data_IF_260696677627
#
_entry.id   IF_260696677627
#
_cell.length_a   1.000
_cell.length_b   1.000
_cell.length_c   1.000
_cell.angle_alpha   90.00
_cell.angle_beta   90.00
_cell.angle_gamma   90.00
#
_symmetry.space_group_name_H-M   'P 1'
#
loop_
_entity.id
_entity.type
_entity.pdbx_description
1 polymer ?
#
# COMPACT_ATOMS: atom_id res chain seq x y z
N UNK A 1 17.47 2.82 -25.39
CA UNK A 1 15.90 2.36 -25.67
C UNK A 1 14.59 3.53 -24.59
N UNK A 2 13.62 4.25 -24.88
CA UNK A 2 13.47 5.39 -24.29
C UNK A 2 11.95 4.56 -23.29
N UNK A 3 12.55 5.41 -22.04
CA UNK A 3 11.25 4.24 -21.03
C UNK A 3 9.82 4.02 -20.84
N UNK A 4 9.11 4.67 -21.97
CA UNK A 4 7.82 4.17 -22.48
C UNK A 4 8.17 3.09 -23.49
N UNK A 5 9.11 2.39 -24.28
CA UNK A 5 9.41 1.47 -24.56
C UNK A 5 9.45 0.25 -23.50
N UNK A 6 10.17 0.56 -22.59
CA UNK A 6 10.44 -0.71 -21.46
C UNK A 6 9.19 -0.88 -20.79
N UNK A 7 8.55 0.36 -20.68
CA UNK A 7 7.19 0.20 -19.96
C UNK A 7 6.65 -0.75 -20.86
N UNK A 8 6.44 -0.65 -22.22
CA UNK A 8 5.49 -1.63 -22.72
C UNK A 8 6.34 -2.67 -23.02
N UNK A 9 7.06 -3.12 -22.91
CA UNK A 9 8.10 -4.55 -23.35
C UNK A 9 7.28 -5.08 -21.72
N UNK A 10 7.66 -4.51 -20.51
CA UNK A 10 7.40 -4.80 -19.23
C UNK A 10 5.84 -5.34 -19.34
N UNK A 11 4.81 -4.85 -19.65
CA UNK A 11 3.62 -4.74 -19.71
C UNK A 11 3.01 -6.36 -20.67
N UNK A 12 4.18 -5.84 -22.07
CA UNK A 12 3.54 -7.33 -22.68
C UNK A 12 4.30 -8.52 -22.56
N UNK A 13 5.53 -8.45 -21.51
CA UNK A 13 5.97 -10.10 -20.56
C UNK A 13 4.85 -10.20 -19.65
N UNK A 14 4.24 -9.24 -18.92
CA UNK A 14 3.31 -9.45 -17.61
C UNK A 14 1.59 -10.04 -18.71
N UNK A 15 1.43 -9.50 -19.61
CA UNK A 15 0.27 -10.25 -20.61
C UNK A 15 0.49 -11.80 -20.67
N UNK A 16 1.72 -11.84 -21.18
CA UNK A 16 2.57 -13.05 -21.47
C UNK A 16 1.95 -14.29 -20.59
N UNK A 17 2.32 -13.88 -19.26
CA UNK A 17 2.40 -14.69 -18.06
C UNK A 17 0.78 -15.18 -17.51
N UNK A 18 -0.50 -14.51 -17.80
CA UNK A 18 -1.72 -14.15 -17.95
C UNK A 18 -2.28 -15.81 -18.27
N UNK A 19 -1.80 -15.81 -19.67
CA UNK A 19 -1.90 -16.99 -20.01
C UNK A 19 -1.90 -18.61 -18.95
N UNK A 20 -0.97 -18.40 -18.08
CA UNK A 20 -0.86 -19.12 -17.66
C UNK A 20 -1.02 -19.20 -15.96
N UNK A 21 -1.25 -17.99 -15.36
CA UNK A 21 -1.44 -17.84 -14.18
C UNK A 21 -2.94 -17.15 -14.47
N UNK A 22 -3.71 -17.80 -14.28
CA UNK A 22 -5.62 -17.37 -14.19
C UNK A 22 -5.58 -17.11 -12.85
N UNK A 23 -6.24 -15.87 -12.72
CA UNK A 23 -6.85 -15.64 -10.72
C UNK A 23 -8.08 -15.49 -10.84
N UNK A 24 -8.69 -16.14 -9.43
CA UNK A 24 -9.77 -16.66 -9.81
C UNK A 24 -10.36 -15.05 -8.46
N UNK A 25 -10.74 -14.27 -8.86
CA UNK A 25 -11.04 -12.90 -8.27
C UNK A 25 -12.30 -13.33 -7.70
N UNK A 26 -12.32 -12.62 -6.47
CA UNK A 26 -13.58 -12.72 -5.63
C UNK A 26 -14.69 -11.84 -5.81
N UNK A 27 -15.72 -12.18 -6.04
CA UNK A 27 -16.82 -11.67 -6.95
C UNK A 27 -17.37 -9.96 -5.98
N UNK A 28 -16.96 -8.94 -6.75
CA UNK A 28 -17.26 -7.53 -6.26
C UNK A 28 -18.23 -6.54 -7.14
N UNK A 29 -18.74 -5.57 -6.71
CA UNK A 29 -19.53 -5.11 -7.77
C UNK A 29 -18.82 -3.23 -7.35
N UNK A 30 -19.08 -2.61 -9.03
CA UNK A 30 -18.92 -1.33 -8.60
C UNK A 30 -19.39 0.09 -7.83
N UNK A 31 -18.77 0.46 -7.22
CA UNK A 31 -19.67 1.57 -6.33
C UNK A 31 -19.56 3.03 -6.88
N UNK A 32 -17.98 3.21 -6.91
CA UNK A 32 -18.16 5.01 -7.53
C UNK A 32 -16.69 4.02 -8.33
N UNK A 33 -17.10 4.96 -9.85
CA UNK A 33 -15.71 5.20 -10.57
C UNK A 33 -15.84 6.56 -10.83
N UNK A 34 -14.50 7.42 -10.97
CA UNK A 34 -14.19 8.77 -10.88
C UNK A 34 -12.72 8.87 -11.51
N UNK A 35 -12.28 9.71 -12.05
CA UNK A 35 -10.92 10.02 -12.63
C UNK A 35 -9.71 9.46 -11.48
N UNK A 36 -9.06 8.70 -11.55
CA UNK A 36 -8.19 8.51 -10.77
C UNK A 36 -8.41 7.07 -10.10
N UNK A 37 -9.75 6.80 -9.41
CA UNK A 37 -10.20 6.25 -8.87
C UNK A 37 -11.42 5.39 -9.05
N UNK A 38 -11.64 4.24 -9.03
CA UNK A 38 -12.68 3.22 -8.63
C UNK A 38 -13.09 2.66 -6.76
N UNK A 39 -14.27 2.52 -6.89
CA UNK A 39 -14.24 2.08 -5.46
C UNK A 39 -15.32 0.68 -5.84
N UNK A 40 -14.83 -0.72 -5.39
CA UNK A 40 -15.11 -1.45 -5.49
C UNK A 40 -16.02 -2.80 -3.69
N UNK A 41 -17.11 -2.88 -3.84
CA UNK A 41 -17.56 -3.53 -2.44
C UNK A 41 -17.65 -5.10 -2.90
N UNK A 42 -16.59 -5.65 -2.18
CA UNK A 42 -16.83 -7.17 -2.26
C UNK A 42 -17.97 -7.87 -1.03
N UNK A 43 -18.73 -6.69 -0.66
CA UNK A 43 -19.98 -7.56 0.53
C UNK A 43 -20.79 -8.20 0.13
N UNK A 44 -21.33 -8.43 0.89
CA UNK A 44 -22.89 -9.17 0.52
C UNK A 44 -23.72 -7.80 1.21
N UNK A 45 -25.10 -7.87 0.63
CA UNK A 45 -25.90 -7.01 1.52
C UNK A 45 -26.22 -7.45 3.10
N UNK A 46 -26.12 -6.23 4.28
CA UNK A 46 -26.15 -6.28 5.34
C UNK A 46 -25.68 -5.24 5.77
N UNK A 47 -26.29 -5.10 7.27
CA UNK A 47 -25.15 -4.39 8.65
C UNK A 47 -24.16 -4.97 8.89
N UNK A 48 -22.92 -4.41 8.20
CA UNK A 48 -21.95 -5.20 8.90
C UNK A 48 -20.69 -4.02 8.82
N UNK A 49 -19.81 -3.77 10.03
CA UNK A 49 -18.97 -2.67 9.97
C UNK A 49 -18.25 -2.54 8.29
N UNK A 50 -17.64 -1.07 8.08
CA UNK A 50 -17.00 -0.99 7.10
C UNK A 50 -15.67 -1.15 7.32
N UNK A 51 -14.76 -1.91 6.36
CA UNK A 51 -13.33 -1.58 5.97
C UNK A 51 -12.94 -1.09 4.73
N UNK A 52 -12.25 -0.37 4.55
CA UNK A 52 -11.65 -0.07 3.67
C UNK A 52 -9.98 0.18 3.14
N UNK A 53 -9.94 -0.73 2.05
CA UNK A 53 -8.08 -1.40 1.67
C UNK A 53 -8.58 0.08 0.65
N UNK A 54 -7.26 0.64 1.20
CA UNK A 54 -6.28 1.59 0.67
C UNK A 54 -4.55 1.15 -0.17
N UNK A 55 -4.76 0.80 -1.36
CA UNK A 55 -3.67 0.27 -1.49
C UNK A 55 -2.31 1.27 -2.30
N UNK A 56 -1.44 0.46 -2.24
CA UNK A 56 -0.19 1.63 -2.87
C UNK A 56 -0.55 2.16 -4.14
N UNK A 57 -0.89 3.61 -4.73
CA UNK A 57 -0.64 3.93 -6.03
C UNK A 57 -0.34 4.00 -7.48
N UNK A 58 0.80 3.12 -7.31
CA UNK A 58 1.56 2.83 -7.90
C UNK A 58 1.29 1.48 -8.37
N UNK A 59 0.33 0.38 -7.81
CA UNK A 59 0.56 -1.07 -7.99
C UNK A 59 -1.18 -0.85 -8.29
N UNK A 60 -1.39 -2.22 -8.69
CA UNK A 60 -2.65 -2.87 -9.19
C UNK A 60 -3.05 -3.43 -7.51
N UNK A 61 -4.35 -3.34 -7.04
CA UNK A 61 -4.61 -3.38 -5.96
C UNK A 61 -4.95 -5.15 -5.43
N UNK A 62 -5.37 -6.20 -7.12
CA UNK A 62 -5.36 -7.48 -6.50
C UNK A 62 -4.29 -8.37 -5.58
N UNK A 63 -3.62 -7.49 -4.88
CA UNK A 63 -2.52 -8.58 -4.31
C UNK A 63 -2.85 -8.61 -2.62
N UNK A 64 -4.06 -8.07 -3.07
CA UNK A 64 -5.32 -7.87 -1.50
C UNK A 64 -5.77 -8.61 -1.62
N UNK A 65 -6.18 -9.83 -3.09
CA UNK A 65 -6.83 -10.98 -3.49
C UNK A 65 -6.24 -11.48 -4.31
N UNK A 66 -4.63 -12.50 -3.66
CA UNK A 66 -4.26 -12.96 -5.15
C UNK A 66 -4.83 -14.21 -5.25
N UNK A 67 -5.47 -14.82 -4.10
CA UNK A 67 -5.10 -16.52 -4.35
C UNK A 67 -6.73 -16.60 -3.19
N UNK A 68 -7.65 -17.84 -3.38
CA UNK A 68 -8.58 -18.05 -2.35
C UNK A 68 -7.69 -18.61 -0.93
N UNK A 69 -6.70 -18.81 -0.93
CA UNK A 69 -5.64 -19.01 0.47
C UNK A 69 -4.88 -17.65 0.63
N UNK A 70 -4.42 -16.55 -0.26
CA UNK A 70 -3.95 -15.54 -0.04
C UNK A 70 -4.75 -14.40 -0.60
N UNK A 71 -5.60 -13.82 0.30
CA UNK A 71 -6.50 -12.91 -0.15
C UNK A 71 -7.31 -12.19 1.37
N UNK A 72 -6.59 -11.00 1.35
CA UNK A 72 -7.25 -10.35 2.47
C UNK A 72 -8.92 -9.83 2.72
N UNK A 73 -8.66 -9.05 1.44
CA UNK A 73 -10.38 -9.33 1.36
C UNK A 73 -11.10 -10.40 2.01
N UNK A 74 -11.09 -11.55 1.04
CA UNK A 74 -11.47 -12.97 2.00
C UNK A 74 -11.61 -13.29 3.34
N UNK A 75 -10.61 -12.68 3.97
CA UNK A 75 -10.35 -13.14 5.52
C UNK A 75 -11.31 -12.21 5.95
N UNK A 76 -10.90 -10.67 5.70
CA UNK A 76 -11.89 -9.71 6.27
C UNK A 76 -13.48 -10.18 5.92
N UNK A 77 -13.98 -10.76 4.72
CA UNK A 77 -15.49 -10.90 4.50
C UNK A 77 -15.83 -12.05 5.55
N UNK A 78 -15.08 -13.11 5.57
CA UNK A 78 -15.17 -14.35 6.49
C UNK A 78 -15.31 -13.65 7.94
N UNK A 79 -14.20 -12.57 8.39
CA UNK A 79 -14.81 -12.26 10.02
C UNK A 79 -15.54 -11.31 9.70
N UNK A 80 -16.86 -10.83 8.75
CA UNK A 80 -17.94 -10.62 8.68
C UNK A 80 -17.53 -8.46 9.09
N UNK A 81 -16.85 -8.36 8.08
CA UNK A 81 -17.08 -7.24 7.22
C UNK A 81 -17.27 -6.91 6.27
N UNK A 82 -17.67 -5.11 5.94
CA UNK A 82 -18.22 -5.09 4.82
C UNK A 82 -16.91 -4.44 3.63
N UNK A 83 -16.42 -5.46 2.84
CA UNK A 83 -14.83 -5.13 2.44
C UNK A 83 -15.00 -4.13 1.31
N UNK A 84 -14.24 -3.15 1.35
CA UNK A 84 -14.33 -1.91 0.31
C UNK A 84 -12.86 -1.99 0.02
N UNK A 85 -12.65 -1.59 -1.37
CA UNK A 85 -11.05 -2.15 -2.11
C UNK A 85 -11.51 -0.70 -3.05
N UNK A 86 -10.56 0.32 -2.62
CA UNK A 86 -9.90 1.56 -3.36
C UNK A 86 -9.15 0.67 -4.58
N UNK A 87 -9.27 0.96 -5.77
CA UNK A 87 -8.62 0.63 -6.95
C UNK A 87 -8.54 2.30 -7.52
N UNK A 88 -6.59 2.27 -7.77
CA UNK A 88 -6.01 3.43 -8.72
C UNK A 88 -6.57 3.19 -10.01
N UNK A 89 -6.48 4.29 -10.82
CA UNK A 89 -6.35 4.07 -12.13
C UNK A 89 -5.24 5.04 -12.50
N UNK A 90 -5.07 4.95 -13.75
CA UNK A 90 -4.10 5.35 -14.50
C UNK A 90 -4.38 7.37 -14.41
N UNK A 91 -3.98 7.93 -13.76
CA UNK A 91 -3.98 9.17 -13.59
C UNK A 91 -3.63 9.86 -14.86
N UNK A 92 -4.84 10.85 -15.82
CA UNK A 92 -4.53 11.86 -16.81
C UNK A 92 -2.71 12.70 -16.06
N UNK A 93 -2.03 13.16 -16.99
CA UNK A 93 -0.69 13.99 -16.35
C UNK A 93 -1.46 15.19 -16.70
N UNK A 94 -2.14 15.22 -17.10
CA UNK A 94 -2.89 16.88 -17.04
C UNK A 94 -3.86 17.15 -15.96
N UNK A 95 -3.21 17.94 -15.35
CA UNK A 95 -4.21 18.61 -14.13
C UNK A 95 -3.22 19.05 -13.04
N UNK A 96 -3.53 20.45 -12.76
CA UNK A 96 -2.69 21.43 -11.82
C UNK A 96 -2.81 20.37 -10.19
N UNK A 97 -3.50 19.58 -9.70
CA UNK A 97 -3.63 19.47 -8.48
C UNK A 97 -3.22 17.09 -8.42
N UNK A 98 -2.41 16.41 -8.83
CA UNK A 98 -2.65 15.66 -9.38
C UNK A 98 -0.87 14.57 -7.93
N UNK A 99 -1.45 15.57 -7.19
CA UNK A 99 -0.48 15.80 -5.55
C UNK A 99 -1.12 15.01 -4.80
N UNK A 100 -0.77 14.59 -3.31
CA UNK A 100 -1.17 14.67 -2.08
C UNK A 100 -2.52 15.04 -1.29
N UNK A 101 -2.63 16.57 -2.06
CA UNK A 101 -4.41 16.94 -2.04
C UNK A 101 -5.27 15.91 -2.93
N UNK A 102 -5.33 15.73 -4.30
CA UNK A 102 -5.97 14.99 -5.02
C UNK A 102 -6.26 13.56 -4.44
N UNK A 103 -5.12 12.94 -3.88
CA UNK A 103 -4.82 11.87 -3.24
C UNK A 103 -6.28 11.45 -1.95
N UNK A 104 -5.94 12.48 -1.40
CA UNK A 104 -7.02 12.73 0.05
C UNK A 104 -8.32 13.14 -0.69
N UNK A 105 -8.51 13.74 -1.73
CA UNK A 105 -10.17 14.17 -2.28
C UNK A 105 -10.42 12.66 -2.27
N UNK A 106 -10.18 11.79 -3.86
CA UNK A 106 -10.41 10.71 -3.51
C UNK A 106 -10.31 9.64 -2.95
N UNK A 107 -9.89 9.38 -1.96
CA UNK A 107 -9.92 8.74 -0.01
C UNK A 107 -11.32 9.57 0.48
N UNK A 108 -11.65 10.59 0.42
CA UNK A 108 -12.59 11.22 0.31
C UNK A 108 -13.79 10.85 0.04
N UNK A 109 -13.87 10.76 -1.28
CA UNK A 109 -15.00 10.64 -2.26
C UNK A 109 -15.32 9.24 -1.90
N UNK A 110 -14.69 8.07 -2.04
CA UNK A 110 -14.76 6.99 -1.53
C UNK A 110 -15.18 6.71 0.10
N UNK A 111 -14.82 7.26 0.86
CA UNK A 111 -15.27 7.06 2.27
C UNK A 111 -16.91 7.96 2.45
N UNK A 112 -16.94 8.73 1.81
CA UNK A 112 -18.31 9.45 1.64
C UNK A 112 -19.49 8.20 0.94
N UNK A 113 -18.69 8.02 0.03
CA UNK A 113 -19.80 6.73 -0.61
C UNK A 113 -20.33 5.64 0.16
N UNK A 114 -18.85 5.19 0.84
CA UNK A 114 -19.83 4.16 2.13
C UNK A 114 -20.38 5.03 3.18
N UNK A 115 -20.60 6.19 3.09
CA UNK A 115 -21.94 6.47 4.07
C UNK A 115 -21.36 6.57 6.11
N UNK A 116 -20.64 5.76 6.33
CA UNK A 116 -20.41 5.50 7.60
C UNK A 116 -18.69 5.74 7.73
N UNK A 117 -18.23 6.09 8.82
CA UNK A 117 -16.90 5.76 9.73
C UNK A 117 -16.38 4.39 9.23
N UNK A 118 -15.19 3.89 8.67
CA UNK A 118 -14.67 3.12 8.23
C UNK A 118 -13.26 2.98 8.69
N UNK A 119 -13.16 1.35 9.36
CA UNK A 119 -11.86 0.76 9.05
C UNK A 119 -10.92 0.80 8.06
N UNK A 120 -9.94 1.80 8.27
CA UNK A 120 -8.78 2.19 7.19
C UNK A 120 -7.91 0.57 7.35
N UNK A 121 -7.41 0.39 5.68
CA UNK A 121 -6.50 -1.32 6.17
C UNK A 121 -5.25 -0.18 5.00
N UNK A 122 -3.82 -0.12 5.13
CA UNK A 122 -2.96 0.49 4.16
C UNK A 122 -1.74 -0.35 4.02
N UNK A 123 -1.53 -0.92 3.32
CA UNK A 123 0.11 -1.24 3.02
C UNK A 123 1.25 -0.23 2.25
N UNK A 124 2.56 -0.84 2.79
CA UNK A 124 3.35 0.53 2.51
C UNK A 124 2.94 1.90 2.03
N UNK A 125 3.16 2.72 0.68
CA UNK A 125 2.42 4.41 0.80
C UNK A 125 0.95 4.49 0.60
N UNK A 126 0.37 2.84 0.36
CA UNK A 126 -0.76 3.13 0.96
C UNK A 126 -1.58 3.46 2.37
N UNK A 127 -0.62 2.82 3.08
CA UNK A 127 -0.62 3.08 4.65
C UNK A 127 -0.33 4.09 5.26
N UNK A 128 0.68 4.79 4.73
CA UNK A 128 0.79 6.24 4.34
C UNK A 128 -0.44 7.66 4.23
N UNK A 129 -0.74 7.16 2.79
CA UNK A 129 -2.00 7.61 2.76
C UNK A 129 -3.08 7.59 3.39
N UNK A 130 -3.31 6.63 3.95
CA UNK A 130 -4.67 5.87 4.85
C UNK A 130 -4.28 7.23 6.08
N UNK A 131 -3.49 7.25 7.02
CA UNK A 131 -2.71 7.76 7.86
C UNK A 131 -2.58 9.13 7.58
N UNK A 132 -2.02 9.87 7.02
CA UNK A 132 -2.40 11.44 6.08
C UNK A 132 -3.82 11.68 6.40
N UNK A 133 -4.65 10.75 5.72
CA UNK A 133 -6.39 11.05 5.47
C UNK A 133 -7.29 10.91 6.93
N UNK A 134 -6.63 9.91 7.17
CA UNK A 134 -7.47 10.06 9.09
C UNK A 134 -6.68 10.89 9.69
N UNK A 135 -5.77 11.25 9.80
CA UNK A 135 -5.35 12.81 10.43
C UNK A 135 -5.82 14.19 10.22
N UNK A 136 -6.50 13.94 9.05
CA UNK A 136 -7.21 15.05 8.47
C UNK A 136 -8.96 14.77 8.50
N UNK A 137 -9.42 13.62 8.66
CA UNK A 137 -10.79 13.16 8.70
C UNK A 137 -10.84 12.40 9.90
N UNK A 138 -10.34 12.26 11.45
CA UNK A 138 -10.83 11.13 11.90
C UNK A 138 -12.34 11.32 12.20
N UNK A 139 -13.22 12.06 11.77
CA UNK A 139 -14.18 11.37 11.64
C UNK A 139 -14.89 10.71 10.92
N UNK A 140 -14.01 10.02 9.84
CA UNK A 140 -14.31 9.31 9.09
C UNK A 140 -13.55 8.06 8.68
N UNK A 141 -12.95 7.81 10.14
CA UNK A 141 -11.97 6.13 10.37
C UNK A 141 -12.12 6.13 11.92
N UNK A 142 -12.81 4.63 11.73
CA UNK A 142 -12.75 4.09 13.03
C UNK A 142 -11.55 3.45 13.71
N UNK A 143 -10.00 3.01 13.18
CA UNK A 143 -10.07 2.22 13.25
C UNK A 143 -8.23 2.41 12.11
N UNK A 144 -7.48 2.33 12.28
CA UNK A 144 -5.83 2.01 11.11
C UNK A 144 -5.29 1.09 11.37
N UNK A 145 -5.20 -0.08 10.61
CA UNK A 145 -4.42 -0.94 10.35
C UNK A 145 -3.13 -0.33 8.87
N UNK A 146 -2.16 -0.76 9.48
CA UNK A 146 -1.07 -0.40 9.09
C UNK A 146 -0.06 -1.40 8.73
N UNK A 147 -0.09 -1.85 7.52
CA UNK A 147 0.78 -2.94 7.20
C UNK A 147 2.80 -2.67 6.16
N UNK A 148 3.36 -2.85 7.10
CA UNK A 148 4.95 -2.09 6.36
C UNK A 148 4.68 -1.27 5.68
N UNK A 149 4.06 0.33 6.84
CA UNK A 149 4.08 1.96 5.91
C UNK A 149 4.79 2.73 6.89
N UNK A 150 5.61 3.54 5.93
CA UNK A 150 6.34 4.03 6.28
C UNK A 150 6.03 5.40 6.62
N UNK A 151 5.81 5.92 7.29
CA UNK A 151 5.64 7.25 8.61
C UNK A 151 6.58 8.29 9.15
N UNK A 152 7.82 7.42 9.83
CA UNK A 152 9.06 8.93 9.87
C UNK A 152 10.22 8.08 8.88
N UNK A 153 10.59 9.55 8.91
CA UNK A 153 11.40 9.61 7.84
C UNK A 153 13.02 10.05 8.18
N UNK A 154 12.74 10.95 9.89
CA UNK A 154 13.62 11.48 10.18
C UNK A 154 15.18 10.21 10.34
N UNK A 155 15.55 9.46 10.28
CA UNK A 155 16.55 8.58 10.63
C UNK A 155 16.70 7.34 10.11
N UNK A 156 16.93 5.85 10.58
CA UNK A 156 17.24 5.04 9.54
C UNK A 156 15.43 4.73 8.45
N UNK A 157 15.29 5.30 7.94
CA UNK A 157 13.76 4.76 7.40
C UNK A 157 13.62 4.19 5.98
N UNK A 158 14.78 2.96 6.10
CA UNK A 158 14.81 2.06 5.13
C UNK A 158 15.46 2.61 3.51
N UNK A 159 16.19 1.71 2.55
CA UNK A 159 16.75 2.01 1.56
C UNK A 159 16.08 2.45 0.47
N UNK A 160 15.13 2.47 0.19
CA UNK A 160 14.30 3.72 -0.79
C UNK A 160 14.56 5.00 0.18
N UNK A 161 14.36 5.28 1.22
CA UNK A 161 14.49 6.51 1.86
C UNK A 161 15.82 7.33 1.70
N UNK A 162 17.12 6.80 1.76
CA UNK A 162 18.31 6.79 1.42
C UNK A 162 18.49 7.37 -0.08
N UNK A 163 17.78 6.41 -1.22
CA UNK A 163 18.06 6.73 -2.53
C UNK A 163 17.56 8.26 -2.93
N UNK A 164 16.16 8.10 -1.81
CA UNK A 164 15.20 9.76 -2.21
C UNK A 164 16.34 10.84 -1.79
N UNK A 165 16.76 10.66 -0.53
CA UNK A 165 18.00 11.74 -0.28
C UNK A 165 18.98 12.47 -0.97
N UNK A 166 19.23 11.16 -1.73
CA UNK A 166 20.62 11.82 -2.55
C UNK A 166 20.16 12.18 -4.17
N UNK A 167 18.54 11.88 -4.15
CA UNK A 167 18.05 12.13 -5.75
C UNK A 167 17.98 13.20 -5.52
N UNK A 168 17.53 13.72 -7.02
CA UNK A 168 17.02 15.27 -8.11
C UNK A 168 16.26 15.49 -6.76
N UNK A 169 15.83 16.75 -7.18
CA UNK A 169 15.09 18.07 -6.09
C UNK A 169 13.36 17.65 -6.84
N UNK A 170 12.70 18.46 -5.66
CA UNK A 170 11.41 18.31 -6.10
C UNK A 170 10.91 19.29 -6.78
N UNK A 171 11.30 20.28 -7.46
CA UNK A 171 11.36 20.67 -8.26
C UNK A 171 11.56 20.37 -9.73
N UNK A 172 13.11 19.65 -10.13
CA UNK A 172 13.04 18.92 -11.05
C UNK A 172 12.24 17.62 -11.24
N UNK A 173 11.46 17.48 -9.99
CA UNK A 173 10.99 16.00 -10.34
C UNK A 173 9.26 16.60 -10.93
N UNK A 174 9.28 17.68 -10.49
CA UNK A 174 7.88 18.32 -11.19
C UNK A 174 8.06 18.51 -12.74
N UNK A 175 8.99 18.64 -13.45
CA UNK A 175 9.20 19.07 -15.22
C UNK A 175 8.69 17.86 -16.05
N UNK A 176 8.36 16.42 -15.28
CA UNK A 176 7.85 15.50 -16.32
C UNK A 176 6.19 15.70 -15.95
N UNK A 177 5.69 14.98 -16.79
CA UNK A 177 4.21 14.82 -16.52
C UNK A 177 3.99 13.75 -15.74
N UNK A 178 4.71 12.62 -16.28
CA UNK A 178 4.76 11.55 -14.74
C UNK A 178 6.14 10.61 -14.96
N UNK A 179 6.03 9.73 -14.13
CA UNK A 179 6.87 8.57 -13.96
C UNK A 179 6.38 7.49 -14.76
N UNK A 180 7.47 6.40 -15.27
CA UNK A 180 6.79 5.71 -15.74
C UNK A 180 6.67 4.39 -14.71
N UNK A 181 5.78 3.33 -14.41
CA UNK A 181 6.27 2.16 -13.68
C UNK A 181 7.62 1.46 -13.75
N UNK A 182 7.98 1.61 -15.11
CA UNK A 182 9.58 1.14 -14.96
C UNK A 182 10.77 1.74 -14.44
N UNK A 183 10.69 2.78 -14.30
CA UNK A 183 11.29 3.84 -13.63
C UNK A 183 11.09 3.51 -12.14
N UNK A 184 9.95 3.67 -11.73
CA UNK A 184 9.42 3.48 -9.92
C UNK A 184 10.04 2.01 -10.01
N UNK A 185 10.04 0.77 -10.69
CA UNK A 185 10.87 -0.01 -10.94
C UNK A 185 12.10 -0.77 -10.44
N UNK A 186 12.92 0.51 -11.25
CA UNK A 186 14.23 0.55 -11.33
C UNK A 186 14.82 1.39 -10.03
N UNK A 187 14.34 2.02 -9.81
CA UNK A 187 14.34 2.80 -8.25
C UNK A 187 14.21 2.18 -7.24
N UNK A 188 13.42 0.79 -7.06
CA UNK A 188 13.40 0.12 -6.13
C UNK A 188 14.17 -0.74 -6.07
N UNK A 189 14.74 -1.35 -7.60
CA UNK A 189 15.72 -2.27 -7.55
C UNK A 189 16.64 -1.54 -6.77
N UNK A 190 17.65 -0.10 -7.75
CA UNK A 190 18.61 0.66 -7.26
C UNK A 190 18.81 0.78 -5.68
N UNK A 191 17.58 1.34 -4.83
CA UNK A 191 17.95 1.26 -3.70
C UNK A 191 17.90 -0.39 -3.01
N UNK A 192 17.68 -1.29 -3.30
CA UNK A 192 17.98 -2.51 -2.26
C UNK A 192 18.14 -3.55 -3.28
N UNK A 193 19.25 -4.42 -4.07
CA UNK A 193 18.68 -4.76 -4.64
C UNK A 193 18.94 -6.66 -4.26
N UNK A 194 19.02 -6.15 -3.05
CA UNK A 194 18.70 -7.83 -1.90
C UNK A 194 17.55 -7.92 -2.29
N UNK A 195 16.18 -7.19 -1.68
CA UNK A 195 14.90 -7.01 -1.50
C UNK A 195 13.93 -7.78 -2.74
N UNK A 196 14.77 -6.64 -3.78
CA UNK A 196 14.16 -6.51 -4.99
C UNK A 196 14.73 -7.72 -6.17
N UNK A 197 15.61 -7.94 -6.42
CA UNK A 197 16.18 -8.92 -6.95
C UNK A 197 16.84 -10.38 -6.37
N UNK A 198 17.97 -10.63 -5.94
CA UNK A 198 18.22 -11.20 -4.81
C UNK A 198 16.84 -12.26 -4.34
N UNK A 199 16.54 -12.16 -3.28
CA UNK A 199 15.45 -12.38 -2.61
C UNK A 199 14.48 -13.02 -3.48
N UNK A 200 14.10 -12.12 -4.56
CA UNK A 200 13.02 -13.30 -5.70
C UNK A 200 13.47 -14.47 -6.08
N UNK A 201 15.11 -14.28 -6.49
CA UNK A 201 15.88 -15.95 -6.77
C UNK A 201 15.78 -16.85 -5.89
N UNK A 202 16.12 -16.32 -4.49
CA UNK A 202 16.26 -17.53 -3.46
C UNK A 202 14.56 -17.86 -3.30
N UNK A 203 14.11 -17.10 -2.75
CA UNK A 203 12.66 -17.23 -2.91
C UNK A 203 12.26 -18.33 -4.30
N UNK A 204 12.42 -17.74 -4.98
CA UNK A 204 11.72 -19.27 -6.14
C UNK A 204 12.36 -20.14 -6.13
N UNK A 205 13.98 -20.30 -5.74
CA UNK A 205 14.58 -22.06 -5.58
C UNK A 205 13.79 -22.72 -4.83
N UNK A 206 13.02 -21.97 -3.30
CA UNK A 206 12.88 -22.45 -2.34
C UNK A 206 11.40 -22.61 -2.09
N UNK A 207 10.49 -22.45 -3.53
CA UNK A 207 9.84 -22.09 -3.68
C UNK A 207 9.23 -23.65 -4.59
N UNK A 208 10.30 -24.06 -5.05
CA UNK A 208 10.16 -25.52 -6.34
C UNK A 208 9.86 -26.43 -6.03
N UNK A 209 10.06 -27.20 -4.93
CA UNK A 209 9.31 -28.10 -4.81
C UNK A 209 7.46 -28.08 -3.82
N UNK A 210 7.35 -26.82 -4.11
CA UNK A 210 5.85 -26.53 -3.44
C UNK A 210 4.77 -26.33 -4.09
N UNK A 211 4.09 -26.44 -5.13
CA UNK A 211 3.41 -26.22 -6.12
C UNK A 211 2.75 -24.95 -5.98
N UNK A 212 2.38 -24.89 -4.57
CA UNK A 212 1.48 -23.81 -3.95
C UNK A 212 2.15 -22.41 -3.50
N UNK A 213 3.52 -22.79 -2.98
CA UNK A 213 4.03 -21.92 -2.69
C UNK A 213 4.82 -21.22 -4.04
N UNK A 214 5.19 -21.90 -5.58
CA UNK A 214 5.60 -21.66 -6.45
C UNK A 214 4.36 -20.71 -7.74
N UNK A 215 3.00 -21.21 -7.15
CA UNK A 215 1.93 -20.44 -7.84
C UNK A 215 2.02 -18.88 -7.38
N UNK A 216 2.06 -18.91 -5.76
CA UNK A 216 1.98 -17.78 -5.25
C UNK A 216 3.22 -16.87 -5.77
N UNK A 217 4.26 -17.28 -5.73
CA UNK A 217 5.51 -16.55 -6.10
C UNK A 217 5.22 -15.99 -7.52
N UNK A 218 5.02 -16.78 -8.68
CA UNK A 218 4.68 -16.61 -9.93
C UNK A 218 3.79 -15.68 -10.21
N UNK A 219 2.49 -15.46 -9.38
CA UNK A 219 1.55 -14.53 -9.05
C UNK A 219 1.80 -12.94 -8.47
N UNK A 220 2.80 -12.90 -7.67
CA UNK A 220 3.63 -11.94 -6.85
C UNK A 220 4.82 -11.36 -8.21
N UNK A 221 5.30 -12.21 -8.66
CA UNK A 221 5.98 -12.04 -9.84
C UNK A 221 5.39 -11.21 -10.81
N UNK A 222 4.40 -11.99 -11.13
CA UNK A 222 3.16 -10.65 -12.67
C UNK A 222 2.90 -9.66 -11.83
N UNK A 223 2.49 -9.55 -10.93
CA UNK A 223 1.78 -8.80 -9.78
C UNK A 223 2.84 -7.25 -9.88
N UNK A 224 4.16 -8.11 -9.99
CA UNK A 224 5.24 -7.02 -10.10
C UNK A 224 5.22 -5.63 -10.86
N UNK A 225 4.95 -6.82 -12.22
CA UNK A 225 5.03 -5.82 -13.51
C UNK A 225 3.93 -4.96 -14.05
N UNK A 226 2.66 -5.45 -12.50
CA UNK A 226 1.54 -4.35 -13.02
C UNK A 226 1.61 -2.81 -12.75
N UNK A 227 2.78 -1.91 -12.66
CA UNK A 227 3.10 -0.59 -11.85
C UNK A 227 2.19 0.09 -13.00
N UNK A 228 1.12 1.21 -12.29
CA UNK A 228 0.85 2.43 -13.34
C UNK A 228 2.09 3.53 -13.09
N UNK A 229 1.85 4.36 -14.25
CA UNK A 229 2.50 5.38 -14.04
C UNK A 229 2.41 6.42 -12.68
N UNK A 230 3.04 7.16 -12.20
CA UNK A 230 3.02 7.92 -10.98
C UNK A 230 2.99 9.71 -11.59
N UNK A 231 2.08 10.50 -11.04
CA UNK A 231 1.90 11.68 -11.79
C UNK A 231 3.33 12.12 -10.78
N UNK A 232 3.97 13.16 -11.45
CA UNK A 232 4.85 13.89 -11.04
C UNK A 232 4.99 14.96 -10.25
N UNK A 233 3.71 15.51 -9.72
CA UNK A 233 3.28 15.85 -8.24
C UNK A 233 3.19 15.15 -7.29
N UNK A 234 2.38 13.78 -7.35
CA UNK A 234 2.38 13.12 -6.27
C UNK A 234 4.19 12.04 -6.00
N UNK A 235 4.71 12.26 -7.00
CA UNK A 235 5.95 11.54 -6.97
C UNK A 235 6.96 12.92 -6.11
N UNK A 236 6.90 14.12 -6.33
CA UNK A 236 7.32 15.05 -5.92
C UNK A 236 6.91 15.61 -4.51
N UNK A 237 5.86 14.96 -4.06
CA UNK A 237 5.41 15.06 -2.73
C UNK A 237 5.19 14.00 -1.89
N UNK A 238 5.45 13.12 -2.04
CA UNK A 238 6.04 11.99 -1.66
C UNK A 238 7.57 12.16 -0.86
N UNK A 239 8.15 12.25 -2.10
CA UNK A 239 9.56 12.90 -2.15
C UNK A 239 9.63 13.90 -1.10
N UNK A 240 9.18 14.72 -0.98
CA UNK A 240 9.49 15.88 0.11
C UNK A 240 8.47 15.28 1.20
N UNK A 241 7.46 14.34 1.27
CA UNK A 241 7.27 13.61 2.47
C UNK A 241 8.55 12.83 3.44
N UNK A 242 9.49 12.38 2.63
CA UNK A 242 10.67 11.38 3.03
C UNK A 242 11.65 12.13 3.26
N UNK A 243 12.43 13.66 2.26
CA UNK A 243 13.15 14.33 3.05
C UNK A 243 12.59 15.37 4.04
N UNK A 244 11.91 15.99 4.00
CA UNK A 244 11.49 16.55 5.06
C UNK A 244 10.62 16.09 6.43
N UNK A 245 10.24 15.13 6.47
CA UNK A 245 9.39 14.52 7.40
C UNK A 245 7.91 15.22 7.84
N UNK A 246 7.54 15.85 7.18
CA UNK A 246 6.23 17.09 7.69
C UNK A 246 5.88 16.63 8.86
N UNK A 247 4.83 15.23 8.27
CA UNK A 247 3.63 14.71 8.50
C UNK A 247 4.41 14.69 10.31
N UNK A 248 5.19 13.86 10.51
CA UNK A 248 5.50 14.10 12.04
C UNK A 248 6.36 15.19 12.54
N UNK A 249 6.30 15.84 11.85
CA UNK A 249 7.00 17.42 11.84
C UNK A 249 5.56 18.21 12.55
N UNK A 250 4.10 17.70 11.71
CA UNK A 250 3.11 18.37 12.06
C UNK A 250 3.18 20.16 11.30
N UNK A 251 4.42 19.39 9.94
CA UNK A 251 3.92 20.85 8.92
C UNK A 251 3.51 20.56 7.62
N UNK A 252 3.12 19.25 7.76
CA UNK A 252 2.20 18.65 6.77
C UNK A 252 0.95 19.75 5.81
N UNK A 253 0.88 20.29 5.13
CA UNK A 253 -0.29 21.20 4.92
C UNK A 253 -1.28 20.49 3.85
N UNK A 254 -2.42 20.06 4.08
CA UNK A 254 -3.09 20.09 2.95
C UNK A 254 -4.33 20.61 2.27
N UNK A 255 -4.70 21.37 1.59
CA UNK A 255 -6.35 22.27 1.81
C UNK A 255 -6.12 23.01 2.89
N UNK A 256 -4.79 23.88 3.73
CA UNK A 256 -4.79 24.23 4.63
C UNK A 256 -4.89 23.74 5.56
N UNK A 257 -5.46 22.22 5.89
CA UNK A 257 -5.49 21.62 6.96
C UNK A 257 -4.10 20.87 7.55
N UNK A 258 -3.71 21.07 9.02
CA UNK A 258 -2.60 20.13 9.31
C UNK A 258 -2.56 18.70 9.44
N UNK A 259 -1.91 17.78 8.53
CA UNK A 259 -1.72 16.95 9.14
C UNK A 259 -0.37 16.01 9.90
N UNK A 260 -1.22 15.71 10.78
CA UNK A 260 0.31 15.15 12.05
C UNK A 260 -0.34 14.25 12.48
N UNK A 261 1.04 13.41 13.02
CA UNK A 261 0.32 11.99 14.05
C UNK A 261 -0.68 12.37 15.44
N UNK A 262 -0.28 13.33 15.92
CA UNK A 262 -1.29 14.36 16.92
C UNK A 262 -2.75 14.20 16.83
N UNK A 263 -3.28 14.25 15.15
CA UNK A 263 -4.71 14.22 14.61
C UNK A 263 -5.46 12.71 14.66
N UNK A 264 -4.01 11.80 14.38
CA UNK A 264 -4.58 10.41 14.63
C UNK A 264 -4.98 9.33 16.42
N UNK A 265 -6.72 9.70 16.00
CA UNK A 265 -6.82 9.68 17.57
C UNK A 265 -7.45 8.44 17.62
N UNK A 266 -8.08 7.79 16.15
CA UNK A 266 -8.70 6.39 16.72
C UNK A 266 -7.29 5.63 17.05
N UNK A 267 -7.87 4.03 17.44
CA UNK A 267 -7.06 2.61 17.42
C UNK A 267 -6.03 2.51 16.51
N UNK A 268 -5.10 2.20 16.65
CA UNK A 268 -3.99 2.13 15.55
C UNK A 268 -3.69 0.52 15.50
N UNK A 269 -3.01 -0.33 14.66
CA UNK A 269 -2.41 -1.51 14.49
C UNK A 269 -1.69 -1.46 13.61
N UNK A 270 -0.27 -1.78 13.45
CA UNK A 270 0.75 -1.72 12.78
C UNK A 270 1.62 -2.72 12.76
N UNK A 271 2.04 -3.23 11.72
CA UNK A 271 2.84 -4.52 11.23
C UNK A 271 3.79 -4.23 10.26
N UNK A 272 4.88 -4.73 11.25
CA UNK A 272 6.27 -4.52 10.86
C UNK A 272 6.79 -5.63 10.47
N UNK A 273 7.69 -6.29 9.81
CA UNK A 273 9.22 -6.91 9.57
C UNK A 273 10.19 -6.20 10.42
N UNK A 274 10.25 -6.85 11.23
CA UNK A 274 11.95 -6.83 11.76
C UNK A 274 13.09 -6.43 11.05
N UNK A 275 13.76 -7.35 9.85
CA UNK A 275 14.19 -7.77 9.05
C UNK A 275 14.51 -6.63 7.90
N UNK A 276 12.95 -5.98 7.41
CA UNK A 276 12.61 -5.15 6.34
C UNK A 276 14.11 -4.13 6.22
N UNK A 277 14.81 -3.98 4.79
CA UNK A 277 14.91 -2.98 4.58
C UNK A 277 14.48 -1.59 4.03
N UNK A 278 13.43 -2.03 3.34
CA UNK A 278 12.47 -0.91 2.82
C UNK A 278 11.44 -0.53 3.44
N UNK A 279 11.00 -1.01 4.87
CA UNK A 279 10.29 -0.52 5.78
C UNK A 279 10.70 -0.92 6.86
N UNK A 280 11.75 -0.39 7.59
CA UNK A 280 12.12 -1.08 9.17
C UNK A 280 11.18 -0.49 10.13
N UNK A 281 11.33 -1.10 11.03
CA UNK A 281 10.66 -0.68 12.06
C UNK A 281 11.01 1.10 12.86
N UNK A 282 12.14 1.15 12.16
CA UNK A 282 12.35 2.79 12.88
C UNK A 282 11.67 3.59 12.01
N UNK A 283 11.52 3.38 10.87
CA UNK A 283 10.10 4.08 9.58
C UNK A 283 8.82 4.55 10.40
N UNK A 284 8.65 3.30 11.69
CA UNK A 284 6.70 3.08 11.44
C UNK A 284 6.77 3.29 13.28
N UNK A 285 8.13 3.10 13.91
CA UNK A 285 7.38 2.63 15.53
C UNK A 285 7.67 4.34 15.76
N UNK A 286 8.61 5.11 15.59
CA UNK A 286 8.49 6.82 16.13
C UNK A 286 6.51 7.39 16.18
N UNK A 287 6.53 6.60 14.55
CA UNK A 287 4.95 7.67 14.45
C UNK A 287 4.06 7.02 15.66
N UNK A 288 4.25 5.71 16.07
CA UNK A 288 3.14 4.76 17.33
C UNK A 288 3.66 5.52 18.40
N UNK A 289 4.48 5.79 18.82
CA UNK A 289 5.17 6.57 20.23
C UNK A 289 4.84 8.09 19.98
N UNK A 290 4.21 8.70 18.58
CA UNK A 290 3.84 10.39 18.88
C UNK A 290 2.37 10.06 18.73
N UNK A 291 1.86 9.02 18.79
CA UNK A 291 0.35 9.54 19.03
C UNK A 291 -0.38 10.13 20.30
N UNK A 292 -1.25 10.54 20.22
CA UNK A 292 -2.09 11.15 21.49
C UNK A 292 -2.45 10.26 22.43
N UNK A 293 -2.84 9.32 22.33
CA UNK A 293 -3.50 8.23 23.03
C UNK A 293 -2.18 6.62 22.13
N UNK A 294 -1.93 5.76 23.81
CA UNK A 294 -1.26 4.95 23.42
C UNK A 294 -2.16 3.73 22.82
N UNK A 295 -2.94 3.78 22.38
CA UNK A 295 -4.64 2.96 21.93
C UNK A 295 -4.00 2.56 20.39
N UNK A 296 -2.47 1.53 20.57
CA UNK A 296 -1.73 0.99 19.41
C UNK A 296 -1.35 -0.24 20.14
N UNK A 297 -1.38 -1.32 18.88
CA UNK A 297 -1.21 -2.48 18.84
C UNK A 297 0.46 -2.61 17.89
N UNK A 298 1.79 -3.03 17.98
CA UNK A 298 2.68 -3.62 16.78
C UNK A 298 2.58 -4.98 16.76
N UNK A 299 2.48 -5.23 15.70
CA UNK A 299 2.66 -6.97 15.39
C UNK A 299 3.94 -6.98 14.85
N UNK A 300 5.09 -8.26 14.71
CA UNK A 300 5.77 -8.35 13.87
C UNK A 300 5.49 -9.50 12.65
N UNK A 301 5.90 -9.64 11.78
CA UNK A 301 5.68 -10.42 10.51
C UNK A 301 6.61 -10.81 10.16
N UNK A 302 7.59 -12.50 10.47
CA UNK A 302 8.47 -12.84 10.57
C UNK A 302 8.77 -13.51 9.01
N UNK A 303 8.11 -13.08 8.28
CA UNK A 303 8.09 -13.37 6.64
C UNK A 303 7.73 -14.89 6.39
N UNK A 304 7.64 -14.95 5.16
CA UNK A 304 7.35 -16.53 4.56
C UNK A 304 8.20 -16.80 2.93
N UNK A 305 7.96 -18.26 2.67
CA UNK A 305 8.21 -18.86 1.26
C UNK A 305 7.21 -18.30 0.50
N UNK A 306 7.26 -18.26 -0.84
CA UNK A 306 6.82 -18.12 -1.95
C UNK A 306 5.73 -17.31 -2.25
N UNK A 307 6.64 -15.65 -1.85
CA UNK A 307 5.97 -14.32 -1.98
C UNK A 307 6.62 -13.67 -2.81
N UNK A 308 7.84 -14.33 -3.47
CA UNK A 308 8.77 -13.43 -4.30
C UNK A 308 9.22 -12.21 -3.73
N UNK A 309 8.62 -11.28 -3.01
CA UNK A 309 8.71 -9.80 -2.48
C UNK A 309 8.39 -9.80 -1.23
N UNK A 310 9.65 -10.20 -0.32
CA UNK A 310 9.19 -10.19 1.10
C UNK A 310 8.40 -9.11 1.62
N UNK A 311 8.61 -7.84 1.17
CA UNK A 311 7.62 -6.31 1.59
C UNK A 311 5.82 -6.90 1.31
N UNK A 312 5.79 -7.39 0.06
CA UNK A 312 4.40 -8.16 0.17
C UNK A 312 4.11 -9.15 0.79
N UNK A 313 4.47 -9.92 1.84
CA UNK A 313 4.53 -11.10 2.62
C UNK A 313 3.42 -11.22 3.45
N UNK A 314 3.12 -9.67 3.82
CA UNK A 314 2.12 -9.68 5.17
C UNK A 314 0.52 -9.79 4.01
N UNK A 315 0.35 -9.88 2.72
CA UNK A 315 -0.41 -9.20 1.90
C UNK A 315 -1.00 -11.18 1.56
N UNK A 316 0.06 -11.50 0.52
CA UNK A 316 0.25 -13.06 0.19
C UNK A 316 1.02 -14.33 0.66
N UNK A 317 1.82 -13.61 1.72
CA UNK A 317 2.29 -14.61 2.49
C UNK A 317 1.42 -15.98 3.20
N UNK A 318 1.16 -17.00 3.44
CA UNK A 318 0.74 -18.26 3.67
C UNK A 318 0.60 -18.47 5.63
N UNK A 319 1.67 -17.99 5.69
CA UNK A 319 2.07 -17.64 7.46
C UNK A 319 0.95 -16.37 7.65
N UNK A 320 1.41 -15.31 7.23
CA UNK A 320 0.16 -14.44 7.28
C UNK A 320 -0.82 -14.39 7.51
N UNK A 321 -1.32 -15.55 6.56
CA UNK A 321 -2.78 -15.57 6.43
C UNK A 321 -3.12 -16.76 7.76
N UNK A 322 -2.25 -17.48 8.02
CA UNK A 322 -2.39 -18.30 8.93
C UNK A 322 -2.52 -18.12 10.30
N UNK A 323 -1.27 -17.00 10.65
CA UNK A 323 -1.28 -16.42 11.47
C UNK A 323 -1.52 -15.28 11.91
N UNK A 324 -0.96 -14.24 11.30
CA UNK A 324 -1.26 -12.66 11.15
C UNK A 324 -2.44 -12.01 11.00
N UNK A 325 -3.10 -12.15 9.91
CA UNK A 325 -4.67 -12.03 9.74
C UNK A 325 -5.99 -12.51 10.77
N UNK A 326 -5.25 -13.50 11.45
CA UNK A 326 -6.43 -13.60 12.54
C UNK A 326 -6.01 -13.17 13.35
N UNK A 327 -4.56 -12.65 13.93
CA UNK A 327 -4.68 -11.56 14.77
C UNK A 327 -5.08 -10.28 14.55
N UNK A 328 -4.82 -9.65 13.18
CA UNK A 328 -5.39 -8.30 12.90
C UNK A 328 -7.12 -8.20 13.10
N UNK A 329 -7.77 -9.33 12.99
CA UNK A 329 -9.19 -9.93 12.83
C UNK A 329 -9.46 -9.55 13.92
N UNK A 330 -9.10 -10.01 14.96
CA UNK A 330 -9.10 -10.15 16.64
C UNK A 330 -9.06 -9.20 17.22
N UNK A 331 -8.38 -8.32 16.39
CA UNK A 331 -7.99 -7.03 17.92
C UNK A 331 -8.76 -5.96 16.58
N UNK A 332 -9.49 -5.78 15.53
CA UNK A 332 -10.37 -5.01 14.85
C UNK A 332 -12.08 -5.50 15.83
N UNK A 333 -11.78 -6.63 16.36
CA UNK A 333 -13.12 -6.82 16.74
C UNK A 333 -13.64 -6.29 18.18
N UNK A 334 -12.24 -6.09 18.81
CA UNK A 334 -12.11 -5.34 19.98
C UNK A 334 -11.93 -3.67 20.00
N UNK A 335 -11.67 -3.42 18.89
CA UNK A 335 -11.23 -1.57 18.66
C UNK A 335 -12.56 -1.24 18.27
N UNK A 336 -13.87 -1.59 18.65
CA UNK A 336 -15.15 -1.63 18.27
C UNK A 336 -15.48 -0.03 19.18
#
# INVERSE_FOLDING_TARGET
MSFAVADEMRRQYGRALDVWLARTETPSRLVLERSGVKLRDYGKEGNRPALLIIPAPIKKSYIWDLTPSASAVLACLQAGFQVYVLEWKETPPEGPNNGLVYVDDLILECAKSIGEPAILAGHSLGGTFATIFASLHPERVRALILLEAPLSFAGDAGAIAELIRIGPTTETLRKVSAYPGTVLNALSLAASPESFLWWRWRDRLLSAGDPAALRTHLLVERWTLDEYAMPSALFADVVALYREDRFMRGTLRIKGQTAAPSNVTMPVLAVVDPDSDVVPPSSVIPFLDALPDRNWILLHYEGDTGIALRHVGVLAGRNAHRILWPEILAWIRYAR
#
